data_IF_179054375642
#
_entry.id   IF_179054375642
#
_cell.length_a   1.000
_cell.length_b   1.000
_cell.length_c   1.000
_cell.angle_alpha   90.00
_cell.angle_beta   90.00
_cell.angle_gamma   90.00
#
_symmetry.space_group_name_H-M   'P 1'
#
loop_
_entity.id
_entity.type
_entity.pdbx_description
1 polymer ?
#
# COMPACT_ATOMS: atom_id res chain seq x y z
N UNK A 1 5.73 -6.62 28.59
CA UNK A 1 5.23 -5.80 27.29
C UNK A 1 5.62 -5.03 27.18
N UNK A 2 6.11 -5.08 25.22
CA UNK A 2 6.58 -3.12 24.60
C UNK A 2 5.82 -3.21 23.97
N UNK A 3 4.80 -1.91 23.52
CA UNK A 3 4.58 -1.65 22.76
C UNK A 3 5.02 -0.75 22.14
N UNK A 4 4.47 -0.27 20.62
CA UNK A 4 5.14 0.70 19.75
C UNK A 4 4.35 1.41 18.89
N UNK A 5 4.37 2.79 19.20
CA UNK A 5 3.22 3.83 18.53
C UNK A 5 3.62 4.27 17.66
N UNK A 6 4.49 3.47 16.78
CA UNK A 6 5.24 4.18 15.25
C UNK A 6 4.23 3.39 14.62
N UNK A 7 3.54 4.30 13.65
CA UNK A 7 2.71 3.40 12.33
C UNK A 7 4.18 2.90 11.41
N UNK A 8 3.13 1.92 11.34
CA UNK A 8 4.00 0.50 10.51
C UNK A 8 3.61 0.60 9.31
N UNK A 9 4.58 2.01 8.43
CA UNK A 9 4.67 2.20 6.72
C UNK A 9 5.36 0.86 5.98
N UNK A 10 4.64 0.31 5.35
CA UNK A 10 4.97 -0.41 3.85
C UNK A 10 4.03 -0.11 3.23
N UNK A 11 5.51 0.58 1.86
CA UNK A 11 5.06 0.63 0.71
C UNK A 11 5.02 -0.78 -0.16
N UNK A 12 3.91 -0.60 -1.04
CA UNK A 12 3.69 -1.90 -1.89
C UNK A 12 3.01 -1.40 -3.54
N UNK A 13 3.93 -1.80 -4.24
CA UNK A 13 3.64 -1.67 -5.95
C UNK A 13 3.61 -3.43 -5.99
N UNK A 14 2.15 -3.48 -6.78
CA UNK A 14 2.01 -4.93 -7.17
C UNK A 14 1.66 -4.59 -8.55
N UNK A 15 1.71 -5.47 -9.42
CA UNK A 15 1.44 -5.68 -10.72
C UNK A 15 1.76 -7.37 -11.02
N UNK A 16 0.64 -7.89 -11.86
CA UNK A 16 0.30 -9.34 -12.11
C UNK A 16 0.78 -10.21 -10.81
N UNK A 17 1.64 -10.97 -10.85
CA UNK A 17 3.01 -11.68 -10.10
C UNK A 17 4.01 -11.47 -10.07
N UNK A 18 4.32 -9.85 -9.78
CA UNK A 18 5.52 -8.91 -9.51
C UNK A 18 4.91 -8.26 -8.29
N UNK A 19 5.84 -8.01 -7.54
CA UNK A 19 5.58 -7.00 -6.54
C UNK A 19 7.18 -6.15 -6.13
N UNK A 20 7.10 -5.06 -5.88
CA UNK A 20 7.80 -4.24 -4.91
C UNK A 20 7.65 -3.96 -3.75
N UNK A 21 8.42 -3.99 -2.88
CA UNK A 21 8.29 -4.36 -1.52
C UNK A 21 9.28 -3.57 -0.89
N UNK A 22 8.60 -2.08 0.05
CA UNK A 22 9.69 -1.46 0.53
C UNK A 22 9.30 -1.39 2.62
N UNK A 23 9.32 -2.71 3.37
CA UNK A 23 9.40 -2.72 4.68
C UNK A 23 9.96 -1.45 5.45
N UNK A 24 9.00 -1.16 6.63
CA UNK A 24 9.99 -0.37 7.32
C UNK A 24 10.62 -0.31 8.08
N UNK A 25 12.15 0.15 8.04
CA UNK A 25 13.13 0.10 8.73
C UNK A 25 13.19 1.02 9.98
N UNK A 26 13.67 0.69 11.02
CA UNK A 26 13.66 1.69 12.19
C UNK A 26 14.66 2.62 12.13
N UNK A 27 14.30 4.13 12.15
CA UNK A 27 14.93 5.11 12.18
C UNK A 27 15.65 5.27 10.33
N UNK A 28 14.63 4.57 9.46
CA UNK A 28 15.56 5.39 7.68
C UNK A 28 13.83 5.30 7.47
N UNK A 29 14.52 6.22 6.93
CA UNK A 29 13.36 7.10 5.72
C UNK A 29 13.19 6.39 4.65
N UNK A 30 12.11 6.00 4.22
CA UNK A 30 11.45 5.21 3.09
C UNK A 30 11.84 5.00 2.03
N UNK A 31 12.64 6.00 1.62
CA UNK A 31 13.52 6.20 0.49
C UNK A 31 14.69 5.69 0.03
N UNK A 32 15.18 5.48 1.53
CA UNK A 32 16.39 4.53 1.68
C UNK A 32 16.13 3.35 2.30
N UNK A 33 15.04 2.61 2.73
CA UNK A 33 14.59 1.47 2.75
C UNK A 33 14.83 0.39 1.69
N UNK A 34 15.10 -0.40 1.93
CA UNK A 34 15.72 -1.97 1.19
C UNK A 34 14.22 -2.47 0.38
N UNK A 35 14.15 -1.98 -0.63
CA UNK A 35 13.39 -2.53 -1.48
C UNK A 35 13.56 -3.88 -2.04
N UNK A 36 12.40 -4.97 -1.71
CA UNK A 36 12.37 -6.16 -2.25
C UNK A 36 11.53 -6.53 -3.33
N UNK A 37 12.25 -7.32 -4.46
CA UNK A 37 11.46 -7.73 -5.76
C UNK A 37 11.15 -8.67 -5.10
N UNK A 38 9.87 -8.88 -5.49
CA UNK A 38 8.57 -10.31 -5.13
C UNK A 38 8.33 -10.86 -6.38
N UNK A 39 8.56 -12.20 -6.62
CA UNK A 39 7.80 -12.76 -7.70
C UNK A 39 6.69 -13.92 -6.94
N UNK A 40 5.62 -13.96 -7.99
CA UNK A 40 5.02 -15.35 -7.64
C UNK A 40 5.77 -16.49 -7.89
N UNK A 41 5.53 -17.31 -7.05
CA UNK A 41 6.20 -18.65 -7.13
C UNK A 41 5.87 -19.76 -6.44
N UNK A 42 4.59 -19.28 -6.24
CA UNK A 42 3.94 -20.50 -5.54
C UNK A 42 2.86 -19.64 -4.24
N UNK A 43 1.84 -20.92 -3.57
CA UNK A 43 0.71 -20.52 -3.10
C UNK A 43 1.23 -19.69 -1.10
N UNK A 44 2.68 -20.40 -0.98
CA UNK A 44 2.76 -19.88 0.07
C UNK A 44 4.12 -19.11 0.28
N UNK A 45 4.15 -18.24 -1.05
CA UNK A 45 5.46 -18.04 -1.16
C UNK A 45 4.99 -16.43 -0.68
N UNK A 46 6.18 -15.78 -0.21
CA UNK A 46 6.23 -14.04 -0.03
C UNK A 46 5.13 -13.61 -0.66
N UNK A 47 5.60 -13.66 -1.73
CA UNK A 47 4.17 -13.03 -2.74
C UNK A 47 2.66 -12.96 -2.25
N UNK A 48 2.50 -13.98 -1.78
CA UNK A 48 1.14 -14.33 -1.46
C UNK A 48 0.79 -14.08 -0.42
N UNK A 49 1.55 -14.18 0.63
CA UNK A 49 1.66 -13.18 2.08
C UNK A 49 1.75 -11.93 2.03
N UNK A 50 2.58 -11.15 1.25
CA UNK A 50 1.91 -9.81 1.73
C UNK A 50 0.52 -9.18 0.73
N UNK A 51 0.47 -9.92 -0.25
CA UNK A 51 -0.92 -9.77 -1.30
C UNK A 51 -2.33 -10.05 -0.22
N UNK A 52 -2.06 -11.21 0.81
CA UNK A 52 -2.58 -11.28 1.45
C UNK A 52 -3.35 -10.30 2.86
N UNK A 53 -2.19 -9.90 3.32
CA UNK A 53 -1.89 -8.52 4.29
C UNK A 53 -2.26 -7.39 3.66
N UNK A 54 -1.92 -7.33 2.24
CA UNK A 54 -2.55 -5.57 1.67
C UNK A 54 -4.08 -6.20 1.72
N UNK A 55 -4.64 -7.17 0.93
CA UNK A 55 -6.48 -7.42 0.78
C UNK A 55 -7.19 -7.31 1.80
N UNK A 56 -6.30 -7.39 3.21
CA UNK A 56 -7.02 -7.49 4.82
C UNK A 56 -6.64 -6.52 5.15
N UNK A 57 -5.87 -5.27 4.57
CA UNK A 57 -6.00 -3.78 5.46
C UNK A 57 -6.94 -3.24 4.17
N UNK A 58 -6.96 -3.39 3.03
CA UNK A 58 -7.76 -2.70 1.89
C UNK A 58 -9.47 -2.87 2.50
N UNK A 59 -9.87 -4.25 2.96
CA UNK A 59 -11.06 -4.21 2.94
C UNK A 59 -11.95 -3.58 4.16
N UNK A 60 -10.97 -3.14 5.20
CA UNK A 60 -11.26 -2.06 6.42
C UNK A 60 -11.22 -0.26 5.71
N UNK A 61 -10.67 -0.47 4.62
CA UNK A 61 -10.67 0.85 4.28
C UNK A 61 -12.64 1.38 3.90
N UNK A 62 -12.44 2.98 3.73
CA UNK A 62 -13.68 2.99 3.24
C UNK A 62 -13.37 4.31 2.12
N UNK A 63 -14.06 4.32 1.16
CA UNK A 63 -13.86 5.32 0.27
C UNK A 63 -13.55 6.68 0.33
N UNK A 64 -12.86 7.33 -0.14
CA UNK A 64 -12.29 8.47 0.05
C UNK A 64 -13.12 9.65 -0.32
N UNK A 65 -14.90 10.84 0.88
CA UNK A 65 -15.38 11.48 0.17
C UNK A 65 -14.83 12.49 -0.58
N UNK A 66 -15.34 12.73 -2.04
CA UNK A 66 -14.89 13.61 -2.66
C UNK A 66 -15.97 14.79 -2.46
N UNK A 67 -15.83 15.67 -1.24
CA UNK A 67 -16.43 17.14 -1.21
C UNK A 67 -15.81 18.19 -2.05
N UNK A 68 -15.06 17.92 -3.23
CA UNK A 68 -14.84 18.81 -4.34
C UNK A 68 -15.91 19.66 -4.81
N UNK A 69 -16.46 20.71 -5.05
CA UNK A 69 -17.58 21.39 -5.53
C UNK A 69 -17.58 21.52 -6.79
N UNK A 70 -18.91 20.61 -7.41
CA UNK A 70 -18.50 20.22 -8.86
C UNK A 70 -18.93 21.63 -9.88
N UNK A 71 -17.76 21.75 -10.48
CA UNK A 71 -17.85 22.63 -11.43
C UNK A 71 -18.86 23.33 -12.38
N UNK A 72 -19.48 24.42 -11.83
CA UNK A 72 -20.78 24.39 -12.59
C UNK A 72 -20.76 25.36 -14.06
N UNK A 73 -21.04 23.71 -15.55
CA UNK A 73 -21.05 23.72 -16.54
C UNK A 73 -21.89 25.41 -16.69
N UNK A 74 -21.00 26.39 -17.09
CA UNK A 74 -21.44 28.06 -17.60
C UNK A 74 -21.43 27.45 -18.95
N UNK A 75 -22.52 27.09 -19.79
CA UNK A 75 -23.22 27.02 -20.91
C UNK A 75 -22.90 28.19 -21.72
N UNK A 76 -21.90 28.69 -22.61
CA UNK A 76 -21.78 29.83 -23.41
C UNK A 76 -22.85 30.14 -24.51
N UNK A 77 -23.18 31.22 -23.97
CA UNK A 77 -24.50 32.11 -25.23
C UNK A 77 -23.41 32.71 -26.15
#
# INVERSE_FOLDING_TARGET
MRQQDVPLYNSVFRFDDEMLVTPHLYATPGESAAMLHLRRLGPNGMFVRFATHFDGVWATTTPVRDDRPKKSTRARS
#
